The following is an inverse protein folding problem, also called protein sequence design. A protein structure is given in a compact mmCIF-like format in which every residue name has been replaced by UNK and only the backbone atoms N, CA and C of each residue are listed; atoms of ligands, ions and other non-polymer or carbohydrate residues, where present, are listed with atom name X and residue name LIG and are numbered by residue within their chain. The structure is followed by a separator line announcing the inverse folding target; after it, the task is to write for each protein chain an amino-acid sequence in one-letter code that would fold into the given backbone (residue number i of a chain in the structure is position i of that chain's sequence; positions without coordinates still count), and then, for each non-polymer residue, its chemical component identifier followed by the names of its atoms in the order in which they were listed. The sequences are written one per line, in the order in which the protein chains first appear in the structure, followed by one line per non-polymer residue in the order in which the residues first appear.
data_IF_822681212811
#
_entry.id   IF_822681212811
#
_cell.length_a   1.000
_cell.length_b   1.000
_cell.length_c   1.000
_cell.angle_alpha   90.00
_cell.angle_beta   90.00
_cell.angle_gamma   90.00
#
_symmetry.space_group_name_H-M   'P 1'
#
loop_
_entity.id
_entity.type
_entity.pdbx_description
1 polymer ?
#
# COMPACT_ATOMS: atom_id res chain seq x y z
N UNK A 1 5.83 11.49 2.10
CA UNK A 1 6.02 10.65 1.53
C UNK A 1 4.49 10.61 0.42
N UNK A 2 4.91 9.85 -0.72
CA UNK A 2 3.85 8.85 -1.86
C UNK A 2 3.71 7.70 -1.49
N UNK A 3 2.30 7.26 -1.54
CA UNK A 3 2.51 5.72 -1.45
C UNK A 3 0.96 5.46 -2.29
N UNK A 4 1.50 4.66 -3.67
CA UNK A 4 0.45 4.04 -4.26
C UNK A 4 -0.07 2.73 -4.10
N UNK A 5 -0.71 2.13 -4.02
CA UNK A 5 -1.24 0.70 -3.93
C UNK A 5 -2.34 0.32 -4.95
N UNK A 6 -2.51 -0.18 -6.17
CA UNK A 6 -3.03 -0.35 -7.13
C UNK A 6 -3.32 -2.40 -7.70
N UNK A 7 -4.34 -2.36 -7.78
CA UNK A 7 -4.49 -3.87 -8.49
C UNK A 7 -4.17 -4.12 -9.62
N UNK A 8 -3.49 -4.97 -10.11
CA UNK A 8 -3.07 -5.47 -11.21
C UNK A 8 -4.46 -6.08 -11.72
N UNK A 9 -5.04 -5.34 -12.97
CA UNK A 9 -5.90 -6.24 -13.85
C UNK A 9 -4.80 -8.05 -14.03
N UNK A 10 -5.03 -8.60 -13.34
CA UNK A 10 -4.84 -10.07 -14.11
C UNK A 10 -5.85 -10.80 -15.07
N UNK A 11 -6.20 -10.20 -15.74
CA UNK A 11 -7.58 -10.28 -16.43
C UNK A 11 -6.79 -10.72 -17.66
N UNK A 12 -5.39 -10.99 -18.24
CA UNK A 12 -4.83 -11.60 -18.79
C UNK A 12 -3.99 -12.82 -18.50
N UNK A 13 -4.72 -14.09 -18.73
CA UNK A 13 -4.42 -15.10 -18.31
C UNK A 13 -4.36 -15.92 -16.83
N UNK A 14 -5.88 -16.24 -16.77
CA UNK A 14 -5.87 -17.63 -16.32
C UNK A 14 -7.28 -18.12 -16.07
N UNK A 15 -7.71 -18.65 -17.48
CA UNK A 15 -8.61 -19.53 -17.59
C UNK A 15 -8.95 -20.63 -16.92
N UNK A 16 -9.67 -20.53 -15.51
CA UNK A 16 -10.37 -21.57 -14.79
C UNK A 16 -11.63 -21.53 -14.36
N UNK A 17 -12.60 -22.05 -14.96
CA UNK A 17 -13.86 -22.35 -14.93
C UNK A 17 -14.17 -22.78 -13.20
N UNK A 18 -15.28 -22.30 -12.71
CA UNK A 18 -15.86 -23.59 -11.82
C UNK A 18 -17.46 -22.37 -11.65
N UNK A 19 -18.25 -22.83 -12.14
CA UNK A 19 -19.35 -22.99 -11.88
C UNK A 19 -20.48 -21.92 -10.88
N UNK A 20 -21.42 -20.91 -10.61
CA UNK A 20 -22.49 -20.23 -10.23
C UNK A 20 -23.30 -21.41 -9.58
N UNK A 21 -23.41 -20.68 -8.07
CA UNK A 21 -24.33 -21.47 -7.38
C UNK A 21 -24.96 -20.45 -6.37
N UNK A 22 -26.39 -20.00 -6.67
CA UNK A 22 -26.92 -18.76 -5.87
C UNK A 22 -27.50 -19.64 -4.50
N UNK A 23 -26.66 -18.85 -3.38
CA UNK A 23 -28.13 -19.10 -1.84
C UNK A 23 -27.63 -17.80 -0.84
N UNK A 24 -28.82 -17.10 -1.41
CA UNK A 24 -29.63 -15.94 -0.59
C UNK A 24 -30.00 -16.26 0.64
N UNK A 25 -28.97 -15.75 1.60
CA UNK A 25 -29.12 -14.96 2.94
C UNK A 25 -28.94 -13.81 3.95
N UNK A 26 -29.90 -13.51 4.30
CA UNK A 26 -30.16 -11.89 5.02
C UNK A 26 -29.68 -12.03 6.11
N UNK A 27 -28.16 -11.74 6.83
CA UNK A 27 -28.21 -10.99 8.26
C UNK A 27 -27.43 -9.74 7.75
N UNK A 28 -28.16 -9.11 8.65
CA UNK A 28 -27.69 -7.24 8.65
C UNK A 28 -26.39 -7.15 9.20
N UNK A 29 -24.80 -7.58 8.35
CA UNK A 29 -23.85 -7.38 8.72
C UNK A 29 -23.91 -5.83 7.73
N UNK A 30 -22.92 -4.25 8.45
CA UNK A 30 -22.70 -3.75 8.05
C UNK A 30 -21.93 -3.74 6.41
N UNK A 31 -22.89 -3.07 5.47
CA UNK A 31 -22.26 -3.36 3.99
C UNK A 31 -20.66 -2.90 3.92
N UNK A 32 -19.79 -3.42 4.51
CA UNK A 32 -18.24 -2.98 3.94
C UNK A 32 -17.76 -3.09 2.82
N UNK A 33 -19.09 -2.74 1.54
CA UNK A 33 -18.65 -2.93 0.62
C UNK A 33 -17.15 -2.43 0.39
N UNK A 34 -15.91 -3.14 0.62
CA UNK A 34 -14.74 -2.65 -0.13
C UNK A 34 -15.37 -2.72 -1.96
N UNK A 35 -15.61 -1.31 -2.61
CA UNK A 35 -15.97 -0.60 -3.51
C UNK A 35 -14.96 -1.16 -4.18
N UNK A 36 -15.53 -3.31 -5.34
CA UNK A 36 -15.12 -3.63 -6.41
C UNK A 36 -14.94 -2.41 -7.48
N UNK A 37 -15.46 -1.25 -7.40
CA UNK A 37 -15.22 -0.07 -8.25
C UNK A 37 -14.29 0.62 -8.48
N UNK A 38 -13.03 0.15 -7.40
CA UNK A 38 -11.74 0.85 -7.29
C UNK A 38 -10.46 0.13 -7.54
N UNK A 39 -9.82 0.66 -8.56
CA UNK A 39 -8.87 -0.34 -8.94
C UNK A 39 -7.33 -0.08 -7.93
N UNK A 40 -7.42 0.77 -6.63
CA UNK A 40 -6.41 1.12 -5.14
C UNK A 40 -6.75 2.45 -4.54
N UNK A 41 -5.43 2.41 -4.14
CA UNK A 41 -5.60 3.73 -3.50
C UNK A 41 -4.22 4.40 -2.94
N UNK A 42 -4.58 6.15 -3.79
CA UNK A 42 -3.09 6.49 -2.95
C UNK A 42 -3.00 7.51 -2.08
N UNK A 43 -1.83 7.38 -1.33
CA UNK A 43 -1.56 8.04 0.30
C UNK A 43 -0.90 9.19 -0.19
N UNK A 44 -0.89 10.19 0.22
CA UNK A 44 -0.02 11.43 0.70
C UNK A 44 0.03 11.78 1.97
N UNK A 45 1.24 11.97 2.33
CA UNK A 45 1.82 12.47 3.45
C UNK A 45 2.78 12.88 4.22
N UNK A 46 3.01 13.69 5.46
CA UNK A 46 4.40 13.78 6.15
C UNK A 46 5.21 12.82 6.69
N UNK A 47 4.33 11.65 6.26
CA UNK A 47 5.44 10.63 6.58
C UNK A 47 6.28 10.22 6.29
N UNK A 48 7.60 10.05 6.93
CA UNK A 48 8.66 9.36 6.08
C UNK A 48 8.77 7.86 6.54
N UNK A 49 9.29 6.77 5.95
CA UNK A 49 9.42 5.64 6.10
C UNK A 49 10.47 5.17 7.68
N UNK A 50 9.67 5.31 8.60
CA UNK A 50 10.13 5.18 9.97
C UNK A 50 8.95 4.83 10.79
N UNK A 51 9.18 4.14 11.95
CA UNK A 51 8.79 3.37 12.63
C UNK A 51 7.78 4.53 13.72
N UNK A 52 8.77 5.71 13.96
CA UNK A 52 8.67 6.73 14.73
C UNK A 52 6.77 7.72 14.36
N UNK A 53 6.97 7.61 12.66
CA UNK A 53 5.75 7.98 11.78
C UNK A 53 4.84 7.28 11.83
N UNK A 54 5.00 5.55 11.49
CA UNK A 54 3.92 5.06 11.38
C UNK A 54 3.27 4.04 12.26
N UNK A 55 3.90 3.85 13.34
CA UNK A 55 3.99 3.03 14.61
C UNK A 55 4.97 1.81 14.97
N UNK A 56 5.07 1.53 15.99
CA UNK A 56 5.61 -0.35 15.84
C UNK A 56 4.40 -0.79 17.18
N UNK A 57 3.91 -1.91 16.98
CA UNK A 57 3.64 -2.61 17.41
C UNK A 57 4.67 -3.40 18.88
N UNK A 58 3.89 -3.65 19.95
CA UNK A 58 4.93 -3.58 21.46
C UNK A 58 3.59 -4.70 22.16
N UNK A 59 3.40 -6.10 21.59
CA UNK A 59 3.15 -7.37 22.52
C UNK A 59 4.26 -7.21 23.89
N UNK A 60 3.32 -7.33 25.05
CA UNK A 60 4.20 -7.43 25.97
C UNK A 60 3.57 -9.53 26.46
N UNK A 61 4.49 -10.48 25.93
CA UNK A 61 4.62 -11.36 26.42
C UNK A 61 4.34 -11.96 27.50
N UNK A 62 2.90 -12.50 27.32
CA UNK A 62 2.40 -13.16 29.09
C UNK A 62 1.25 -12.53 29.04
N UNK A 63 0.81 -11.69 28.00
CA UNK A 63 -1.18 -11.09 28.68
C UNK A 63 -1.33 -11.21 27.08
N UNK A 64 -2.81 -11.59 26.86
CA UNK A 64 -2.94 -11.88 25.64
C UNK A 64 -4.04 -10.38 25.32
N UNK A 65 -3.76 -9.61 25.97
CA UNK A 65 -4.60 -8.37 26.50
C UNK A 65 -4.02 -6.89 26.16
N UNK A 66 -2.78 -7.05 25.85
CA UNK A 66 -1.69 -5.52 25.64
C UNK A 66 -1.24 -5.69 24.89
N UNK A 67 -2.06 -5.53 23.64
CA UNK A 67 -1.31 -5.35 22.16
C UNK A 67 -1.35 -3.33 22.08
N UNK A 68 -0.36 -3.16 22.22
CA UNK A 68 -0.09 -1.55 21.76
C UNK A 68 0.51 -1.11 20.59
N UNK A 69 -0.38 -0.16 20.15
CA UNK A 69 0.75 0.72 18.59
C UNK A 69 1.05 1.91 19.10
N UNK A 70 2.38 1.92 19.05
CA UNK A 70 3.04 2.88 20.00
C UNK A 70 3.85 3.72 18.18
N UNK A 71 3.38 5.57 18.32
CA UNK A 71 3.31 6.44 17.13
C UNK A 71 4.28 7.48 17.97
N UNK A 72 5.29 8.22 17.88
CA UNK A 72 5.93 8.90 18.20
C UNK A 72 6.06 10.61 17.96
N UNK A 73 5.47 10.22 16.54
CA UNK A 73 5.30 12.00 15.43
C UNK A 73 3.93 12.25 15.15
N UNK A 74 3.93 13.70 15.05
CA UNK A 74 2.93 14.11 14.51
C UNK A 74 2.91 14.45 13.50
N UNK A 75 2.40 13.76 12.65
CA UNK A 75 2.03 13.53 11.02
C UNK A 75 0.41 13.72 10.45
N UNK A 76 0.21 13.86 9.06
CA UNK A 76 -1.17 14.17 8.63
C UNK A 76 -0.97 14.10 6.96
N UNK A 77 -1.74 12.99 6.51
CA UNK A 77 -2.00 12.54 4.84
C UNK A 77 -3.37 12.20 4.81
N UNK A 78 -3.37 12.18 3.76
CA UNK A 78 -4.47 12.02 2.90
C UNK A 78 -4.27 11.00 1.95
N UNK A 79 -5.61 10.26 2.26
CA UNK A 79 -5.85 9.18 1.26
C UNK A 79 -6.85 9.12 0.08
N UNK A 80 -6.40 8.87 -1.08
CA UNK A 80 -7.45 9.47 -2.25
C UNK A 80 -7.82 7.81 -2.90
N UNK A 81 -9.01 7.54 -3.17
CA UNK A 81 -9.32 6.08 -3.39
C UNK A 81 -9.28 6.56 -5.32
N UNK A 82 -8.67 5.77 -5.28
CA UNK A 82 -8.39 5.37 -7.15
C UNK A 82 -9.26 4.26 -8.13
N UNK A 83 -10.32 5.10 -8.94
CA UNK A 83 -11.35 3.99 -9.72
C UNK A 83 -10.27 3.62 -10.71
N UNK A 84 -9.17 4.00 -11.71
CA UNK A 84 -9.29 3.34 -12.58
C UNK A 84 -7.58 3.53 -13.01
N UNK A 85 -6.87 2.70 -13.61
CA UNK A 85 -5.42 2.67 -13.81
C UNK A 85 -4.94 4.21 -14.77
N UNK A 86 -5.79 4.65 -15.46
CA UNK A 86 -5.58 5.93 -16.32
C UNK A 86 -5.41 7.10 -15.10
N UNK A 87 -6.32 7.33 -14.23
CA UNK A 87 -6.42 8.05 -12.67
C UNK A 87 -5.17 7.67 -11.96
N UNK A 88 -4.56 6.47 -11.96
CA UNK A 88 -3.10 6.03 -11.20
C UNK A 88 -2.39 6.80 -11.73
N UNK A 89 -2.20 6.73 -13.06
CA UNK A 89 -0.99 7.04 -13.76
C UNK A 89 -1.20 8.75 -13.83
N UNK A 90 -2.14 9.21 -13.70
CA UNK A 90 -2.46 10.56 -13.79
C UNK A 90 -1.93 11.24 -12.07
N UNK A 91 -2.00 10.64 -11.25
CA UNK A 91 -1.98 11.22 -10.11
C UNK A 91 -0.89 10.51 -9.17
N UNK A 92 0.13 10.39 -9.85
CA UNK A 92 1.55 9.59 -9.37
C UNK A 92 2.27 10.82 -10.08
N UNK A 93 3.64 11.09 -8.81
CA UNK A 93 4.66 11.90 -9.78
C UNK A 93 5.93 11.27 -10.02
N UNK A 94 5.88 10.02 -10.36
CA UNK A 94 6.88 9.15 -10.45
C UNK A 94 6.65 8.51 -11.64
N UNK A 95 7.55 7.85 -12.57
CA UNK A 95 7.38 7.00 -13.55
C UNK A 95 6.90 5.70 -13.19
N UNK A 96 5.99 5.24 -13.83
CA UNK A 96 5.96 3.73 -12.94
C UNK A 96 6.05 2.62 -14.79
N UNK A 97 6.58 1.21 -14.40
CA UNK A 97 6.73 0.88 -13.08
C UNK A 97 8.10 1.50 -12.82
N UNK A 98 8.38 1.19 -11.58
CA UNK A 98 9.73 1.67 -11.17
C UNK A 98 10.91 1.25 -11.38
N UNK A 99 11.92 1.49 -11.50
CA UNK A 99 13.47 0.70 -11.83
C UNK A 99 14.34 0.08 -10.89
N UNK A 100 14.09 -1.21 -10.83
CA UNK A 100 14.79 -1.68 -9.76
C UNK A 100 16.44 -1.23 -9.60
N UNK A 101 16.58 -0.79 -8.37
CA UNK A 101 18.25 -0.86 -8.23
C UNK A 101 18.50 -1.98 -8.34
N UNK A 102 20.05 -1.86 -8.85
CA UNK A 102 20.82 -2.82 -9.19
C UNK A 102 21.01 -3.62 -10.42
N UNK A 103 19.79 -4.07 -11.05
CA UNK A 103 19.86 -4.66 -12.16
C UNK A 103 20.80 -5.35 -13.00
N UNK A 104 20.98 -6.74 -12.83
CA UNK A 104 22.28 -7.95 -13.51
C UNK A 104 23.36 -6.83 -13.10
N UNK A 105 23.80 -6.17 -12.29
CA UNK A 105 25.35 -5.70 -12.27
C UNK A 105 25.82 -4.87 -13.53
N UNK A 106 24.57 -4.59 -13.77
CA UNK A 106 25.15 -3.21 -14.87
C UNK A 106 25.05 -1.64 -14.11
N UNK A 107 24.76 -2.01 -13.23
CA UNK A 107 23.71 -0.78 -12.70
C UNK A 107 24.35 -0.30 -11.03
N UNK A 108 25.45 0.67 -10.70
CA UNK A 108 25.88 0.53 -9.52
C UNK A 108 25.33 1.70 -8.30
N UNK A 109 23.97 1.90 -8.84
CA UNK A 109 22.65 2.79 -8.32
C UNK A 109 23.30 2.30 -7.05
N UNK A 110 23.30 2.41 -5.84
CA UNK A 110 22.73 2.31 -4.15
C UNK A 110 22.39 3.55 -3.46
N UNK A 111 21.43 3.14 -2.75
CA UNK A 111 20.59 4.37 -1.81
C UNK A 111 21.02 5.28 -1.24
N UNK A 112 21.08 6.79 -1.89
CA UNK A 112 21.55 7.80 -1.28
C UNK A 112 21.67 7.44 0.48
N UNK A 113 23.25 7.69 0.77
CA UNK A 113 23.17 7.87 2.52
C UNK A 113 24.12 8.87 2.47
N UNK A 114 23.23 9.79 3.63
CA UNK A 114 23.32 11.13 3.66
C UNK A 114 25.14 11.22 4.54
N UNK A 115 25.77 10.59 5.32
CA UNK A 115 27.16 10.13 5.86
C UNK A 115 27.81 10.26 4.70
N UNK A 116 27.74 9.05 3.99
CA UNK A 116 28.79 8.71 2.68
C UNK A 116 28.71 9.25 1.44
N UNK A 117 28.12 10.08 1.04
CA UNK A 117 27.96 10.55 -0.23
C UNK A 117 27.31 12.43 -0.04
N UNK A 118 27.03 12.73 1.07
CA UNK A 118 26.64 14.14 1.29
C UNK A 118 27.89 15.02 1.85
N UNK A 119 28.60 16.07 1.28
CA UNK A 119 29.47 16.64 1.99
C UNK A 119 29.51 17.16 3.40
#
# INVERSE_FOLDING_TARGET
MILGLFNSDSSAESTSSTLATASVDKSGARDGRINKDHAGFLYIGSHNFTPAAWGKFNSKSGSDDSTSLEISNWELGVVLPVKSHAQAEEYVTWQRPTKPYGHRGKDTSIPWMQFSHGR
#
